data_IF_360902458542
#
_entry.id   IF_360902458542
#
_cell.length_a   1.000
_cell.length_b   1.000
_cell.length_c   1.000
_cell.angle_alpha   90.00
_cell.angle_beta   90.00
_cell.angle_gamma   90.00
#
_symmetry.space_group_name_H-M   'P 1'
#
loop_
_entity.id
_entity.type
_entity.pdbx_description
1 polymer ?
#
# COMPACT_ATOMS: atom_id res chain seq x y z
N UNK A 1 4.44 3.89 -8.55
CA UNK A 1 5.01 2.59 -8.79
C UNK A 1 6.47 2.71 -9.21
N UNK A 2 6.75 3.68 -10.07
CA UNK A 2 8.11 3.90 -10.52
C UNK A 2 8.96 4.42 -9.37
N UNK A 3 10.01 3.71 -8.96
CA UNK A 3 10.88 4.25 -7.90
C UNK A 3 11.54 5.55 -8.29
N UNK A 4 11.78 5.76 -9.58
CA UNK A 4 12.46 6.96 -10.06
C UNK A 4 11.50 8.11 -10.34
N UNK A 5 10.18 7.85 -10.28
CA UNK A 5 9.21 8.88 -10.63
C UNK A 5 9.31 10.08 -9.70
N UNK A 6 9.61 9.84 -8.42
CA UNK A 6 9.78 10.93 -7.47
C UNK A 6 10.89 11.89 -7.92
N UNK A 7 11.92 11.36 -8.55
CA UNK A 7 13.11 12.13 -8.87
C UNK A 7 13.10 12.64 -10.31
N UNK A 8 11.99 12.47 -11.03
CA UNK A 8 11.88 12.92 -12.39
C UNK A 8 12.36 11.94 -13.44
N UNK A 9 12.91 10.80 -13.03
CA UNK A 9 13.38 9.79 -13.96
C UNK A 9 12.35 8.67 -14.08
N UNK A 10 12.50 7.89 -15.15
CA UNK A 10 11.63 6.75 -15.39
C UNK A 10 12.49 5.58 -15.86
N UNK A 11 11.94 4.37 -15.71
CA UNK A 11 12.60 3.19 -16.23
C UNK A 11 12.74 3.27 -17.75
N UNK A 12 11.85 4.01 -18.41
CA UNK A 12 12.00 4.25 -19.84
C UNK A 12 13.32 4.94 -20.15
N UNK A 13 13.69 5.92 -19.32
CA UNK A 13 14.96 6.62 -19.51
C UNK A 13 16.14 5.74 -19.14
N UNK A 14 16.05 5.02 -18.02
CA UNK A 14 17.16 4.21 -17.56
C UNK A 14 17.33 2.95 -18.39
N UNK A 15 16.37 2.64 -19.27
CA UNK A 15 16.53 1.49 -20.15
C UNK A 15 17.69 1.70 -21.13
N UNK A 16 18.09 2.95 -21.36
CA UNK A 16 19.22 3.22 -22.25
C UNK A 16 20.50 2.59 -21.72
N UNK A 17 20.73 2.69 -20.43
CA UNK A 17 21.97 2.18 -19.84
C UNK A 17 21.97 0.66 -19.85
N UNK A 18 23.01 0.01 -20.38
CA UNK A 18 23.08 -1.45 -20.29
C UNK A 18 23.32 -1.89 -18.87
N UNK A 19 22.94 -3.14 -18.59
CA UNK A 19 23.12 -3.69 -17.25
C UNK A 19 24.58 -3.77 -16.86
N UNK A 20 25.45 -4.11 -17.82
CA UNK A 20 26.87 -4.28 -17.51
C UNK A 20 27.51 -2.99 -17.03
N UNK A 21 26.96 -1.83 -17.43
CA UNK A 21 27.54 -0.57 -17.02
C UNK A 21 27.50 -0.40 -15.51
N UNK A 22 26.39 -0.81 -14.89
CA UNK A 22 26.24 -0.64 -13.46
C UNK A 22 27.32 -1.43 -12.72
N UNK A 23 27.95 -0.85 -11.71
CA UNK A 23 28.99 -1.58 -10.96
C UNK A 23 28.35 -2.65 -10.07
N UNK A 24 29.21 -3.48 -9.50
CA UNK A 24 28.74 -4.55 -8.63
C UNK A 24 28.07 -3.97 -7.39
N UNK A 25 27.15 -4.75 -6.82
CA UNK A 25 26.41 -4.29 -5.65
C UNK A 25 27.36 -4.04 -4.49
N UNK A 26 28.40 -4.88 -4.36
CA UNK A 26 29.37 -4.69 -3.29
C UNK A 26 30.07 -3.34 -3.41
N UNK A 27 30.46 -2.96 -4.63
CA UNK A 27 31.12 -1.68 -4.82
C UNK A 27 30.20 -0.51 -4.46
N UNK A 28 28.93 -0.59 -4.86
CA UNK A 28 27.99 0.46 -4.52
C UNK A 28 27.77 0.56 -3.03
N UNK A 29 27.67 -0.58 -2.35
CA UNK A 29 27.52 -0.57 -0.90
C UNK A 29 28.74 0.03 -0.23
N UNK A 30 29.94 -0.32 -0.71
CA UNK A 30 31.16 0.26 -0.16
C UNK A 30 31.18 1.76 -0.35
N UNK A 31 30.80 2.24 -1.55
CA UNK A 31 30.78 3.67 -1.81
C UNK A 31 29.79 4.38 -0.87
N UNK A 32 28.61 3.79 -0.71
CA UNK A 32 27.59 4.40 0.15
C UNK A 32 28.08 4.46 1.59
N UNK A 33 28.67 3.37 2.09
CA UNK A 33 29.17 3.35 3.45
C UNK A 33 30.30 4.36 3.64
N UNK A 34 31.18 4.49 2.65
CA UNK A 34 32.28 5.43 2.75
C UNK A 34 31.79 6.87 2.74
N UNK A 35 30.77 7.17 1.93
CA UNK A 35 30.36 8.56 1.72
C UNK A 35 29.26 9.01 2.66
N UNK A 36 28.10 8.36 2.59
CA UNK A 36 26.88 8.91 3.20
C UNK A 36 26.33 8.05 4.32
N UNK A 37 27.17 7.21 4.95
CA UNK A 37 26.69 6.37 6.03
C UNK A 37 26.16 7.21 7.19
N UNK A 38 27.00 8.12 7.70
CA UNK A 38 26.60 8.94 8.84
C UNK A 38 25.32 9.71 8.55
N UNK A 39 25.09 10.08 7.29
CA UNK A 39 23.80 10.65 6.91
C UNK A 39 22.70 9.59 6.96
N UNK A 40 23.01 8.35 6.59
CA UNK A 40 22.01 7.30 6.59
C UNK A 40 21.50 7.03 8.00
N UNK A 41 22.40 6.88 8.96
CA UNK A 41 21.93 6.73 10.34
C UNK A 41 21.61 8.06 11.02
N UNK A 42 21.73 9.18 10.32
CA UNK A 42 21.29 10.43 10.90
C UNK A 42 19.79 10.40 11.12
N UNK A 43 19.30 10.96 12.24
CA UNK A 43 17.85 10.96 12.47
C UNK A 43 17.08 11.73 11.43
N UNK A 44 17.70 12.71 10.77
CA UNK A 44 17.06 13.47 9.72
C UNK A 44 17.59 13.02 8.36
N UNK A 45 16.68 12.72 7.45
CA UNK A 45 17.07 12.26 6.12
C UNK A 45 17.84 13.33 5.36
N UNK A 46 17.39 14.57 5.45
CA UNK A 46 17.96 15.72 4.74
C UNK A 46 17.75 15.63 3.23
N UNK A 47 17.17 14.51 2.78
CA UNK A 47 16.90 14.28 1.36
C UNK A 47 16.05 13.03 1.19
N UNK A 48 15.14 13.01 0.21
CA UNK A 48 14.43 11.75 -0.08
C UNK A 48 15.38 10.64 -0.51
N UNK A 49 16.51 10.99 -1.11
CA UNK A 49 17.47 9.99 -1.54
C UNK A 49 17.99 9.18 -0.36
N UNK A 50 18.18 9.84 0.80
CA UNK A 50 18.65 9.12 1.98
C UNK A 50 17.63 8.07 2.42
N UNK A 51 16.35 8.43 2.44
CA UNK A 51 15.32 7.48 2.80
C UNK A 51 15.26 6.33 1.80
N UNK A 52 15.34 6.66 0.51
CA UNK A 52 15.31 5.62 -0.51
C UNK A 52 16.48 4.67 -0.36
N UNK A 53 17.67 5.21 -0.10
CA UNK A 53 18.84 4.37 0.08
C UNK A 53 18.71 3.50 1.33
N UNK A 54 18.17 4.05 2.41
CA UNK A 54 17.97 3.24 3.61
C UNK A 54 17.04 2.07 3.32
N UNK A 55 15.91 2.34 2.65
CA UNK A 55 14.99 1.27 2.32
C UNK A 55 15.62 0.23 1.40
N UNK A 56 16.38 0.70 0.40
CA UNK A 56 17.01 -0.22 -0.54
C UNK A 56 18.05 -1.09 0.15
N UNK A 57 18.84 -0.50 1.05
CA UNK A 57 19.86 -1.27 1.76
C UNK A 57 19.20 -2.30 2.67
N UNK A 58 18.13 -1.92 3.36
CA UNK A 58 17.43 -2.88 4.20
C UNK A 58 16.84 -4.02 3.37
N UNK A 59 16.26 -3.69 2.20
CA UNK A 59 15.72 -4.73 1.34
C UNK A 59 16.83 -5.66 0.84
N UNK A 60 17.98 -5.10 0.49
CA UNK A 60 19.10 -5.92 0.03
C UNK A 60 19.60 -6.84 1.14
N UNK A 61 19.66 -6.32 2.37
CA UNK A 61 20.04 -7.16 3.49
C UNK A 61 19.06 -8.29 3.72
N UNK A 62 17.77 -7.98 3.60
CA UNK A 62 16.75 -9.03 3.72
C UNK A 62 16.91 -10.07 2.63
N UNK A 63 17.21 -9.63 1.41
CA UNK A 63 17.44 -10.57 0.31
C UNK A 63 18.66 -11.44 0.58
N UNK A 64 19.72 -10.86 1.13
CA UNK A 64 20.91 -11.65 1.44
C UNK A 64 20.62 -12.66 2.54
N UNK A 65 19.84 -12.28 3.55
CA UNK A 65 19.45 -13.23 4.59
C UNK A 65 18.63 -14.36 3.99
N UNK A 66 17.71 -14.04 3.10
CA UNK A 66 16.91 -15.08 2.44
C UNK A 66 17.80 -16.00 1.60
N UNK A 67 18.78 -15.43 0.91
CA UNK A 67 19.71 -16.24 0.11
C UNK A 67 20.52 -17.17 0.99
N UNK A 68 20.99 -16.67 2.14
CA UNK A 68 21.72 -17.53 3.06
C UNK A 68 20.83 -18.65 3.60
N UNK A 69 19.57 -18.32 3.92
CA UNK A 69 18.65 -19.34 4.42
C UNK A 69 18.40 -20.41 3.37
N UNK A 70 18.14 -20.00 2.12
CA UNK A 70 17.89 -20.98 1.07
C UNK A 70 19.16 -21.75 0.75
N UNK A 71 20.33 -21.16 1.04
CA UNK A 71 21.55 -21.92 0.98
C UNK A 71 21.61 -23.01 2.04
N UNK A 72 21.18 -22.67 3.26
CA UNK A 72 21.03 -23.70 4.28
C UNK A 72 20.00 -24.75 3.87
N UNK A 73 18.95 -24.33 3.17
CA UNK A 73 17.96 -25.26 2.66
C UNK A 73 18.56 -26.09 1.53
N UNK A 74 18.15 -27.36 1.48
CA UNK A 74 18.64 -28.31 0.48
C UNK A 74 20.16 -28.38 0.45
N UNK A 221 21.88 -26.06 -4.39
CA UNK A 221 20.59 -25.47 -4.65
C UNK A 221 20.66 -23.94 -4.60
N UNK A 222 21.55 -23.43 -3.76
CA UNK A 222 21.67 -21.98 -3.61
C UNK A 222 22.35 -21.35 -4.81
N UNK A 223 23.08 -22.13 -5.61
CA UNK A 223 23.81 -21.56 -6.74
C UNK A 223 22.86 -20.96 -7.77
N UNK A 224 21.88 -21.73 -8.21
CA UNK A 224 20.91 -21.21 -9.18
C UNK A 224 20.08 -20.09 -8.57
N UNK A 225 19.77 -20.18 -7.27
CA UNK A 225 18.98 -19.14 -6.62
C UNK A 225 19.73 -17.82 -6.63
N UNK A 226 21.01 -17.85 -6.24
CA UNK A 226 21.79 -16.61 -6.19
C UNK A 226 22.05 -16.10 -7.61
N UNK A 227 22.21 -17.01 -8.57
CA UNK A 227 22.32 -16.58 -9.95
C UNK A 227 21.06 -15.84 -10.40
N UNK A 228 19.89 -16.37 -10.02
CA UNK A 228 18.63 -15.73 -10.37
C UNK A 228 18.50 -14.36 -9.71
N UNK A 229 18.85 -14.27 -8.43
CA UNK A 229 18.71 -12.99 -7.74
C UNK A 229 19.67 -11.96 -8.33
N UNK A 230 20.85 -12.40 -8.78
CA UNK A 230 21.76 -11.50 -9.47
C UNK A 230 21.19 -11.05 -10.81
N UNK A 231 20.57 -11.98 -11.55
CA UNK A 231 20.10 -11.65 -12.90
C UNK A 231 18.91 -10.71 -12.88
N UNK A 232 17.99 -10.87 -11.92
CA UNK A 232 16.76 -10.10 -11.91
C UNK A 232 16.72 -9.09 -10.76
N UNK A 233 16.84 -9.54 -9.51
CA UNK A 233 16.87 -8.60 -8.40
C UNK A 233 18.18 -7.83 -8.37
N UNK A 234 19.29 -8.50 -8.66
CA UNK A 234 20.58 -7.83 -8.57
C UNK A 234 20.67 -6.62 -9.47
N UNK A 235 20.22 -6.75 -10.72
CA UNK A 235 20.30 -5.62 -11.64
C UNK A 235 19.45 -4.45 -11.18
N UNK A 236 18.22 -4.72 -10.73
CA UNK A 236 17.35 -3.63 -10.30
C UNK A 236 17.94 -2.92 -9.08
N UNK A 237 18.42 -3.69 -8.09
CA UNK A 237 18.98 -3.06 -6.90
C UNK A 237 20.25 -2.28 -7.22
N UNK A 238 21.15 -2.85 -8.02
CA UNK A 238 22.38 -2.13 -8.33
C UNK A 238 22.09 -0.89 -9.15
N UNK A 239 21.11 -0.97 -10.07
CA UNK A 239 20.71 0.19 -10.85
C UNK A 239 20.17 1.29 -9.95
N UNK A 240 19.25 0.95 -9.04
CA UNK A 240 18.68 1.95 -8.17
C UNK A 240 19.73 2.56 -7.25
N UNK A 241 20.62 1.72 -6.69
CA UNK A 241 21.66 2.21 -5.82
C UNK A 241 22.61 3.14 -6.56
N UNK A 242 23.01 2.77 -7.78
CA UNK A 242 23.87 3.63 -8.57
C UNK A 242 23.19 4.95 -8.86
N UNK A 243 21.90 4.91 -9.22
CA UNK A 243 21.17 6.13 -9.51
C UNK A 243 21.15 7.05 -8.29
N UNK A 244 20.84 6.50 -7.12
CA UNK A 244 20.73 7.33 -5.93
C UNK A 244 22.08 7.87 -5.48
N UNK A 245 23.13 7.03 -5.54
CA UNK A 245 24.45 7.48 -5.16
C UNK A 245 24.93 8.57 -6.10
N UNK A 246 24.71 8.40 -7.41
CA UNK A 246 25.11 9.43 -8.36
C UNK A 246 24.34 10.72 -8.13
N UNK A 247 23.03 10.61 -7.85
CA UNK A 247 22.23 11.81 -7.60
C UNK A 247 22.73 12.54 -6.36
N UNK A 248 23.07 11.81 -5.31
CA UNK A 248 23.61 12.45 -4.12
C UNK A 248 24.97 13.09 -4.40
N UNK A 249 25.79 12.43 -5.21
CA UNK A 249 27.14 12.91 -5.45
C UNK A 249 27.15 14.16 -6.33
N UNK A 250 26.38 14.15 -7.41
CA UNK A 250 26.40 15.25 -8.38
C UNK A 250 25.11 16.04 -8.44
N UNK A 251 23.96 15.39 -8.32
CA UNK A 251 22.68 16.07 -8.45
C UNK A 251 21.77 15.26 -9.36
N UNK A 252 20.47 15.31 -9.07
CA UNK A 252 19.50 14.55 -9.84
C UNK A 252 19.52 14.97 -11.31
N UNK A 253 19.53 16.29 -11.55
CA UNK A 253 19.51 16.78 -12.92
C UNK A 253 20.79 16.42 -13.66
N UNK A 254 21.94 16.52 -12.99
CA UNK A 254 23.21 16.17 -13.62
C UNK A 254 23.20 14.72 -14.06
N UNK A 255 22.70 13.85 -13.19
CA UNK A 255 22.49 12.45 -13.56
C UNK A 255 21.57 12.36 -14.76
N UNK A 256 20.58 13.26 -14.84
CA UNK A 256 19.64 13.20 -15.96
C UNK A 256 20.35 13.47 -17.28
N UNK A 257 21.12 14.55 -17.38
CA UNK A 257 21.75 14.78 -18.68
C UNK A 257 22.86 13.77 -18.93
N UNK A 258 23.47 13.23 -17.88
CA UNK A 258 24.44 12.16 -18.11
C UNK A 258 23.77 10.94 -18.72
N UNK A 259 22.60 10.57 -18.21
CA UNK A 259 21.85 9.46 -18.80
C UNK A 259 21.50 9.77 -20.24
N UNK A 260 21.05 10.99 -20.53
CA UNK A 260 20.66 11.35 -21.88
C UNK A 260 21.86 11.24 -22.83
N UNK A 261 23.01 11.78 -22.39
CA UNK A 261 24.20 11.75 -23.24
C UNK A 261 24.69 10.33 -23.46
N UNK A 262 24.66 9.49 -22.42
CA UNK A 262 25.09 8.11 -22.57
C UNK A 262 24.16 7.36 -23.52
N UNK A 263 22.86 7.61 -23.42
CA UNK A 263 21.92 6.99 -24.36
C UNK A 263 22.16 7.44 -25.79
N UNK A 264 22.45 8.73 -25.97
CA UNK A 264 22.77 9.25 -27.30
C UNK A 264 24.02 8.56 -27.84
N UNK A 265 25.04 8.42 -26.99
CA UNK A 265 26.28 7.79 -27.43
C UNK A 265 26.05 6.34 -27.82
N UNK A 266 25.32 5.58 -27.00
CA UNK A 266 25.17 4.16 -27.26
C UNK A 266 24.27 3.93 -28.48
N UNK A 267 23.20 4.70 -28.60
CA UNK A 267 22.35 4.56 -29.79
C UNK A 267 23.08 4.96 -31.06
N UNK A 268 24.20 5.66 -30.93
CA UNK A 268 24.98 6.04 -32.10
C UNK A 268 25.78 4.84 -32.59
N UNK A 269 25.69 4.49 -33.87
CA UNK A 269 26.50 3.38 -34.39
C UNK A 269 27.98 3.72 -34.33
N UNK A 270 28.85 2.72 -34.25
CA UNK A 270 30.28 3.00 -34.02
C UNK A 270 30.91 3.91 -35.06
N UNK A 271 30.45 3.86 -36.31
CA UNK A 271 31.01 4.73 -37.35
C UNK A 271 30.79 6.20 -37.00
N UNK A 272 29.55 6.56 -36.66
CA UNK A 272 29.26 7.95 -36.30
C UNK A 272 29.78 8.30 -34.91
N UNK A 273 29.94 7.31 -34.03
CA UNK A 273 30.16 7.33 -32.59
C UNK A 273 31.54 7.90 -32.26
N UNK A 274 31.63 8.65 -31.16
CA UNK A 274 32.94 9.04 -30.65
C UNK A 274 33.72 7.80 -30.22
N UNK A 275 35.04 7.85 -30.27
CA UNK A 275 35.83 6.66 -29.94
C UNK A 275 35.60 6.15 -28.53
N UNK A 276 35.35 7.05 -27.58
CA UNK A 276 35.14 6.67 -26.19
C UNK A 276 33.79 7.20 -25.71
N UNK A 277 33.07 6.37 -24.97
CA UNK A 277 31.85 6.83 -24.32
C UNK A 277 32.22 7.85 -23.24
N UNK A 278 31.28 8.73 -22.87
CA UNK A 278 31.58 9.65 -21.76
C UNK A 278 31.98 8.88 -20.52
N UNK A 279 33.26 8.97 -20.16
CA UNK A 279 33.78 8.27 -19.00
C UNK A 279 33.53 9.15 -17.79
N UNK A 280 32.38 8.94 -17.14
CA UNK A 280 31.85 9.90 -16.19
C UNK A 280 32.82 10.14 -15.05
N UNK A 281 33.08 11.42 -14.77
CA UNK A 281 33.88 11.85 -13.63
C UNK A 281 33.46 13.27 -13.28
N UNK A 282 33.45 13.58 -11.98
CA UNK A 282 33.08 14.91 -11.54
C UNK A 282 34.10 15.93 -12.05
N UNK A 283 33.60 17.03 -12.60
CA UNK A 283 34.48 18.05 -13.14
C UNK A 283 34.99 18.94 -12.02
N UNK A 284 36.31 19.04 -11.82
CA UNK A 284 36.89 19.88 -10.77
C UNK A 284 36.88 21.36 -11.14
N UNK B 1 20.51 2.61 9.19
CA UNK B 1 20.21 1.20 8.99
C UNK B 1 18.98 0.80 9.80
N UNK B 2 18.44 1.76 10.54
CA UNK B 2 17.21 1.55 11.29
C UNK B 2 16.06 2.18 10.55
N UNK B 3 15.10 1.41 10.03
CA UNK B 3 14.04 2.01 9.20
C UNK B 3 13.23 3.07 9.92
N UNK B 4 12.96 2.89 11.21
CA UNK B 4 12.11 3.81 11.95
C UNK B 4 12.89 4.92 12.65
N UNK B 5 14.22 4.88 12.61
CA UNK B 5 15.01 5.88 13.34
C UNK B 5 14.73 7.28 12.82
N UNK B 6 14.62 7.44 11.50
CA UNK B 6 14.22 8.71 10.94
C UNK B 6 12.82 9.11 11.39
N UNK B 7 11.91 8.15 11.55
CA UNK B 7 10.54 8.44 11.96
C UNK B 7 10.39 8.44 13.48
N UNK B 8 11.48 8.54 14.21
CA UNK B 8 11.42 8.58 15.67
C UNK B 8 11.30 7.22 16.35
N UNK B 9 10.49 6.33 15.79
CA UNK B 9 10.27 5.03 16.38
C UNK B 9 11.54 4.18 16.29
N UNK B 10 11.49 3.01 16.93
CA UNK B 10 12.57 2.05 16.87
C UNK B 10 11.98 0.66 16.64
N UNK B 11 12.82 -0.26 16.18
CA UNK B 11 12.37 -1.63 15.98
C UNK B 11 11.90 -2.24 17.29
N UNK B 12 12.55 -1.88 18.40
CA UNK B 12 12.10 -2.32 19.71
C UNK B 12 10.73 -1.74 20.05
N UNK B 13 10.51 -0.48 19.67
CA UNK B 13 9.24 0.18 19.98
C UNK B 13 8.07 -0.55 19.32
N UNK B 14 8.23 -0.92 18.04
CA UNK B 14 7.18 -1.69 17.38
C UNK B 14 7.19 -3.14 17.82
N UNK B 15 8.31 -3.61 18.37
CA UNK B 15 8.35 -4.94 18.96
C UNK B 15 7.65 -5.00 20.30
N UNK B 16 7.35 -3.83 20.90
CA UNK B 16 6.54 -3.82 22.12
C UNK B 16 5.24 -4.57 21.93
N UNK B 17 4.58 -4.37 20.80
CA UNK B 17 3.33 -5.04 20.51
C UNK B 17 3.58 -6.45 20.00
N UNK B 18 2.60 -7.35 20.15
CA UNK B 18 2.77 -8.69 19.59
C UNK B 18 2.86 -8.66 18.07
N UNK B 19 3.61 -9.62 17.54
CA UNK B 19 3.81 -9.68 16.09
C UNK B 19 2.51 -9.95 15.36
N UNK B 20 1.67 -10.83 15.89
CA UNK B 20 0.43 -11.18 15.22
C UNK B 20 -0.58 -10.03 15.21
N UNK B 21 -0.32 -8.97 15.99
CA UNK B 21 -1.24 -7.83 16.01
C UNK B 21 -1.33 -7.17 14.64
N UNK B 22 -0.22 -7.11 13.92
CA UNK B 22 -0.23 -6.50 12.60
C UNK B 22 -1.09 -7.32 11.65
N UNK B 23 -1.91 -6.69 10.83
CA UNK B 23 -2.81 -7.45 9.95
C UNK B 23 -2.07 -8.11 8.80
N UNK B 24 -2.80 -8.83 7.95
CA UNK B 24 -2.18 -9.51 6.82
C UNK B 24 -1.63 -8.49 5.82
N UNK B 25 -0.59 -8.93 5.10
CA UNK B 25 0.06 -8.05 4.14
C UNK B 25 -0.91 -7.65 3.03
N UNK B 26 -1.75 -8.60 2.61
CA UNK B 26 -2.68 -8.32 1.53
C UNK B 26 -3.67 -7.22 1.92
N UNK B 27 -4.16 -7.26 3.15
CA UNK B 27 -5.08 -6.22 3.61
C UNK B 27 -4.40 -4.86 3.64
N UNK B 28 -3.15 -4.81 4.08
CA UNK B 28 -2.41 -3.55 4.08
C UNK B 28 -2.22 -3.03 2.67
N UNK B 29 -1.89 -3.92 1.73
CA UNK B 29 -1.75 -3.51 0.34
C UNK B 29 -3.05 -2.96 -0.22
N UNK B 30 -4.17 -3.63 0.10
CA UNK B 30 -5.47 -3.14 -0.35
C UNK B 30 -5.77 -1.77 0.24
N UNK B 31 -5.46 -1.58 1.52
CA UNK B 31 -5.69 -0.29 2.16
C UNK B 31 -4.87 0.80 1.50
N UNK B 32 -3.60 0.53 1.23
CA UNK B 32 -2.74 1.51 0.57
C UNK B 32 -3.28 1.83 -0.82
N UNK B 33 -3.66 0.81 -1.58
CA UNK B 33 -4.11 1.03 -2.94
C UNK B 33 -5.43 1.80 -2.97
N UNK B 34 -6.28 1.58 -1.97
CA UNK B 34 -7.54 2.32 -1.94
C UNK B 34 -7.34 3.75 -1.48
N UNK B 35 -6.45 3.97 -0.51
CA UNK B 35 -6.32 5.29 0.09
C UNK B 35 -5.38 6.19 -0.72
N UNK B 36 -4.12 5.78 -0.86
CA UNK B 36 -3.08 6.68 -1.34
C UNK B 36 -2.47 6.23 -2.66
N UNK B 37 -3.24 5.56 -3.52
CA UNK B 37 -2.67 5.08 -4.77
C UNK B 37 -2.25 6.23 -5.68
N UNK B 38 -3.15 7.19 -5.88
CA UNK B 38 -2.80 8.34 -6.72
C UNK B 38 -1.71 9.18 -6.06
N UNK B 39 -1.70 9.24 -4.73
CA UNK B 39 -0.64 9.96 -4.03
C UNK B 39 0.71 9.29 -4.27
N UNK B 40 0.76 7.96 -4.22
CA UNK B 40 2.02 7.28 -4.44
C UNK B 40 2.41 7.23 -5.91
N UNK B 41 1.46 7.42 -6.82
CA UNK B 41 1.77 7.55 -8.24
C UNK B 41 2.11 8.97 -8.64
N UNK B 42 2.04 9.91 -7.71
CA UNK B 42 2.37 11.30 -8.01
C UNK B 42 3.85 11.43 -8.37
N UNK B 43 4.20 12.36 -9.27
CA UNK B 43 5.61 12.57 -9.60
C UNK B 43 6.44 13.14 -8.47
N UNK B 44 5.81 13.59 -7.39
CA UNK B 44 6.54 14.12 -6.23
C UNK B 44 6.12 13.36 -4.99
N UNK B 45 7.09 13.14 -4.10
CA UNK B 45 6.88 12.24 -2.97
C UNK B 45 5.83 12.76 -2.01
N UNK B 46 5.93 14.04 -1.64
CA UNK B 46 5.08 14.79 -0.73
C UNK B 46 5.34 14.45 0.74
N UNK B 47 6.15 13.41 1.05
CA UNK B 47 6.50 13.07 2.43
C UNK B 47 7.49 11.91 2.45
N UNK B 48 8.32 11.82 3.48
CA UNK B 48 9.16 10.61 3.63
C UNK B 48 8.33 9.35 3.76
N UNK B 49 7.18 9.45 4.40
CA UNK B 49 6.30 8.29 4.55
C UNK B 49 5.92 7.73 3.18
N UNK B 50 5.55 8.61 2.25
CA UNK B 50 5.23 8.17 0.90
C UNK B 50 6.39 7.42 0.28
N UNK B 51 7.57 8.05 0.25
CA UNK B 51 8.72 7.44 -0.42
C UNK B 51 9.02 6.06 0.15
N UNK B 52 9.07 5.96 1.47
CA UNK B 52 9.31 4.67 2.11
C UNK B 52 8.23 3.68 1.71
N UNK B 53 6.99 4.13 1.58
CA UNK B 53 5.93 3.25 1.12
C UNK B 53 6.18 2.77 -0.31
N UNK B 54 6.64 3.66 -1.19
CA UNK B 54 6.98 3.26 -2.54
C UNK B 54 8.00 2.13 -2.54
N UNK B 55 9.12 2.33 -1.85
CA UNK B 55 10.13 1.28 -1.84
C UNK B 55 9.65 0.02 -1.15
N UNK B 56 8.81 0.16 -0.11
CA UNK B 56 8.29 -1.03 0.57
C UNK B 56 7.40 -1.85 -0.36
N UNK B 57 6.52 -1.18 -1.11
CA UNK B 57 5.65 -1.89 -2.04
C UNK B 57 6.48 -2.56 -3.13
N UNK B 58 7.46 -1.84 -3.67
CA UNK B 58 8.30 -2.42 -4.70
C UNK B 58 9.06 -3.64 -4.18
N UNK B 59 9.58 -3.54 -2.96
CA UNK B 59 10.32 -4.64 -2.37
C UNK B 59 9.41 -5.84 -2.15
N UNK B 60 8.20 -5.62 -1.65
CA UNK B 60 7.28 -6.73 -1.44
C UNK B 60 6.92 -7.40 -2.74
N UNK B 61 6.63 -6.61 -3.78
CA UNK B 61 6.33 -7.21 -5.06
C UNK B 61 7.48 -8.02 -5.61
N UNK B 62 8.71 -7.50 -5.49
CA UNK B 62 9.87 -8.21 -6.01
C UNK B 62 10.13 -9.48 -5.21
N UNK B 63 9.94 -9.43 -3.90
CA UNK B 63 10.09 -10.62 -3.06
C UNK B 63 9.04 -11.67 -3.38
N UNK B 64 7.81 -11.24 -3.67
CA UNK B 64 6.79 -12.20 -4.06
C UNK B 64 7.11 -12.81 -5.43
N UNK B 65 7.71 -12.02 -6.31
CA UNK B 65 8.20 -12.57 -7.58
C UNK B 65 9.25 -13.64 -7.34
N UNK B 66 10.20 -13.35 -6.45
CA UNK B 66 11.22 -14.36 -6.11
C UNK B 66 10.59 -15.58 -5.47
N UNK B 67 9.52 -15.37 -4.68
CA UNK B 67 8.84 -16.50 -4.06
C UNK B 67 8.19 -17.39 -5.11
N UNK B 68 7.55 -16.78 -6.10
CA UNK B 68 6.99 -17.57 -7.20
C UNK B 68 8.09 -18.31 -7.96
N UNK B 69 9.22 -17.64 -8.20
CA UNK B 69 10.33 -18.29 -8.87
C UNK B 69 10.82 -19.51 -8.09
N UNK B 70 11.06 -19.34 -6.79
CA UNK B 70 11.59 -20.44 -5.99
C UNK B 70 10.54 -21.54 -5.83
N UNK B 71 9.26 -21.18 -5.88
CA UNK B 71 8.23 -22.20 -5.99
C UNK B 71 8.35 -22.98 -7.29
N UNK B 72 8.76 -22.30 -8.36
CA UNK B 72 9.07 -22.97 -9.61
C UNK B 72 10.50 -23.41 -9.78
N UNK B 73 11.39 -23.02 -8.87
CA UNK B 73 12.82 -23.34 -8.96
C UNK B 73 13.33 -23.81 -7.62
N UNK B 74 13.59 -25.12 -7.51
CA UNK B 74 14.19 -25.72 -6.32
C UNK B 74 13.46 -25.37 -5.03
N UNK B 221 13.02 -27.17 -1.50
CA UNK B 221 11.86 -27.03 -0.62
C UNK B 221 10.97 -25.89 -1.08
N UNK B 222 9.85 -26.24 -1.71
CA UNK B 222 8.96 -25.22 -2.26
C UNK B 222 8.17 -24.53 -1.16
N UNK B 223 7.75 -25.27 -0.15
CA UNK B 223 6.92 -24.72 0.91
C UNK B 223 7.71 -24.21 2.11
N UNK B 224 8.90 -24.76 2.37
CA UNK B 224 9.71 -24.26 3.47
C UNK B 224 10.12 -22.81 3.23
N UNK B 225 10.49 -22.46 1.99
CA UNK B 225 10.89 -21.10 1.70
C UNK B 225 9.71 -20.14 1.79
N UNK B 226 8.53 -20.57 1.33
CA UNK B 226 7.36 -19.69 1.38
C UNK B 226 6.80 -19.57 2.79
N UNK B 227 7.11 -20.52 3.67
CA UNK B 227 6.86 -20.32 5.10
C UNK B 227 7.89 -19.40 5.74
N UNK B 228 9.16 -19.52 5.33
CA UNK B 228 10.21 -18.69 5.90
C UNK B 228 10.01 -17.23 5.53
N UNK B 229 9.53 -16.95 4.31
CA UNK B 229 9.29 -15.56 3.93
C UNK B 229 8.21 -14.95 4.81
N UNK B 230 7.19 -15.74 5.17
CA UNK B 230 6.19 -15.27 6.12
C UNK B 230 6.74 -15.20 7.54
N UNK B 231 7.79 -15.97 7.84
CA UNK B 231 8.24 -16.09 9.22
C UNK B 231 8.85 -14.80 9.74
N UNK B 232 9.93 -14.33 9.12
CA UNK B 232 10.73 -13.27 9.70
C UNK B 232 10.66 -11.96 8.94
N UNK B 233 11.02 -11.94 7.65
CA UNK B 233 11.01 -10.69 6.92
C UNK B 233 9.60 -10.31 6.46
N UNK B 234 8.72 -11.30 6.31
CA UNK B 234 7.33 -10.98 6.00
C UNK B 234 6.67 -10.22 7.13
N UNK B 235 6.95 -10.63 8.37
CA UNK B 235 6.53 -9.84 9.52
C UNK B 235 7.08 -8.43 9.43
N UNK B 236 8.32 -8.28 8.95
CA UNK B 236 8.91 -6.96 8.84
C UNK B 236 8.16 -6.11 7.81
N UNK B 237 7.82 -6.69 6.65
CA UNK B 237 7.03 -5.94 5.68
C UNK B 237 5.67 -5.54 6.24
N UNK B 238 4.96 -6.49 6.87
CA UNK B 238 3.63 -6.15 7.34
C UNK B 238 3.69 -5.08 8.44
N UNK B 239 4.67 -5.19 9.34
CA UNK B 239 4.82 -4.20 10.39
C UNK B 239 5.15 -2.84 9.80
N UNK B 240 6.11 -2.79 8.86
CA UNK B 240 6.50 -1.51 8.27
C UNK B 240 5.34 -0.88 7.51
N UNK B 241 4.62 -1.68 6.74
CA UNK B 241 3.49 -1.18 5.98
C UNK B 241 2.40 -0.65 6.90
N UNK B 242 2.10 -1.39 7.97
CA UNK B 242 1.10 -0.93 8.92
C UNK B 242 1.54 0.39 9.57
N UNK B 243 2.80 0.47 9.95
CA UNK B 243 3.30 1.70 10.57
C UNK B 243 3.17 2.88 9.64
N UNK B 244 3.57 2.70 8.37
CA UNK B 244 3.54 3.82 7.44
C UNK B 244 2.12 4.21 7.06
N UNK B 245 1.24 3.23 6.86
CA UNK B 245 -0.15 3.54 6.55
C UNK B 245 -0.79 4.28 7.72
N UNK B 246 -0.54 3.82 8.94
CA UNK B 246 -1.09 4.49 10.10
C UNK B 246 -0.53 5.91 10.24
N UNK B 247 0.76 6.10 9.97
CA UNK B 247 1.34 7.43 10.04
C UNK B 247 0.72 8.36 9.00
N UNK B 248 0.50 7.85 7.78
CA UNK B 248 -0.10 8.67 6.74
C UNK B 248 -1.56 9.00 7.07
N UNK B 249 -2.27 8.07 7.70
CA UNK B 249 -3.69 8.30 7.97
C UNK B 249 -3.90 9.17 9.20
N UNK B 250 -3.41 8.71 10.35
CA UNK B 250 -3.69 9.36 11.63
C UNK B 250 -2.55 10.23 12.13
N UNK B 251 -1.40 10.22 11.47
CA UNK B 251 -0.27 11.02 11.94
C UNK B 251 0.79 10.20 12.65
N UNK B 252 2.05 10.62 12.52
CA UNK B 252 3.16 9.88 13.10
C UNK B 252 3.04 9.79 14.62
N UNK B 253 2.85 10.93 15.29
CA UNK B 253 2.79 10.96 16.74
C UNK B 253 1.60 10.18 17.27
N UNK B 254 0.48 10.18 16.54
CA UNK B 254 -0.67 9.37 16.93
C UNK B 254 -0.30 7.89 16.93
N UNK B 255 0.43 7.44 15.90
CA UNK B 255 0.88 6.06 15.87
C UNK B 255 1.81 5.77 17.04
N UNK B 256 2.72 6.71 17.34
CA UNK B 256 3.67 6.49 18.43
C UNK B 256 2.93 6.33 19.76
N UNK B 257 1.99 7.23 20.03
CA UNK B 257 1.28 7.18 21.30
C UNK B 257 0.38 5.95 21.37
N UNK B 258 -0.23 5.56 20.26
CA UNK B 258 -1.04 4.35 20.26
C UNK B 258 -0.19 3.11 20.52
N UNK B 259 1.00 3.05 19.92
CA UNK B 259 1.91 1.94 20.14
C UNK B 259 2.29 1.84 21.61
N UNK B 260 2.73 2.96 22.20
CA UNK B 260 3.15 2.90 23.60
C UNK B 260 1.95 2.62 24.50
N UNK B 261 0.77 3.11 24.15
CA UNK B 261 -0.42 2.86 24.94
C UNK B 261 -0.75 1.37 24.98
N UNK B 262 -0.72 0.71 23.83
CA UNK B 262 -1.01 -0.72 23.85
C UNK B 262 0.14 -1.51 24.49
N UNK B 263 1.36 -1.03 24.34
CA UNK B 263 2.48 -1.70 25.01
C UNK B 263 2.34 -1.70 26.52
N UNK B 264 1.99 -0.54 27.08
CA UNK B 264 1.78 -0.48 28.52
C UNK B 264 0.49 -1.19 28.91
N UNK B 265 -0.48 -1.26 27.98
CA UNK B 265 -1.70 -2.03 28.22
C UNK B 265 -1.37 -3.50 28.41
N UNK B 266 -0.41 -4.02 27.67
CA UNK B 266 -0.14 -5.46 27.67
C UNK B 266 0.92 -5.84 28.69
N UNK B 267 2.05 -5.12 28.72
CA UNK B 267 3.28 -5.67 29.31
C UNK B 267 3.15 -5.93 30.81
N UNK B 268 2.53 -5.00 31.55
CA UNK B 268 2.69 -4.99 33.00
C UNK B 268 2.19 -6.28 33.64
N UNK B 269 3.00 -6.96 34.44
CA UNK B 269 2.55 -8.20 35.09
C UNK B 269 1.47 -7.92 36.12
N UNK B 270 0.43 -8.75 36.16
CA UNK B 270 -0.67 -8.53 37.11
C UNK B 270 -0.38 -8.96 38.53
N UNK B 271 0.89 -9.18 38.90
CA UNK B 271 1.24 -9.63 40.24
C UNK B 271 0.62 -8.75 41.31
N UNK B 272 0.80 -7.43 41.18
CA UNK B 272 0.04 -6.48 41.96
C UNK B 272 -0.46 -5.35 41.08
N UNK B 273 -0.51 -5.59 39.78
CA UNK B 273 -1.21 -4.70 38.87
C UNK B 273 -2.70 -4.85 39.11
N UNK B 274 -3.43 -3.77 39.35
CA UNK B 274 -4.87 -3.87 39.56
C UNK B 274 -5.55 -4.49 38.35
N UNK B 275 -6.55 -5.34 38.57
CA UNK B 275 -7.25 -5.95 37.42
C UNK B 275 -7.95 -4.94 36.53
N UNK B 276 -8.14 -3.71 37.01
CA UNK B 276 -8.76 -2.67 36.21
C UNK B 276 -7.88 -2.37 35.00
N UNK B 277 -8.29 -2.83 33.83
CA UNK B 277 -7.55 -2.62 32.59
C UNK B 277 -8.50 -2.04 31.56
N UNK B 278 -8.21 -0.86 31.01
CA UNK B 278 -9.09 -0.28 29.99
C UNK B 278 -9.13 -1.10 28.71
N UNK B 279 -9.91 -0.65 27.73
CA UNK B 279 -10.10 -1.37 26.48
C UNK B 279 -9.25 -0.70 25.40
N UNK B 280 -8.46 -1.50 24.69
CA UNK B 280 -7.62 -0.98 23.62
C UNK B 280 -8.48 -0.32 22.54
N UNK B 281 -7.99 0.79 22.00
CA UNK B 281 -8.67 1.45 20.90
C UNK B 281 -7.64 2.25 20.10
N UNK B 282 -7.97 2.48 18.83
CA UNK B 282 -7.19 3.35 17.96
C UNK B 282 -8.14 4.35 17.31
N UNK B 283 -7.72 5.60 17.25
CA UNK B 283 -8.56 6.69 16.77
C UNK B 283 -7.73 7.63 15.91
N UNK B 284 -8.37 8.37 15.00
CA UNK B 284 -7.67 9.39 14.21
C UNK B 284 -7.36 10.63 15.04
N UNK C 1 -14.03 10.54 -14.06
CA UNK C 1 -15.41 10.13 -14.25
C UNK C 1 -15.70 8.84 -13.47
N UNK C 2 -15.13 8.75 -12.27
CA UNK C 2 -15.35 7.60 -11.41
C UNK C 2 -16.82 7.57 -10.96
N UNK C 3 -17.41 6.38 -10.75
CA UNK C 3 -18.78 6.30 -10.21
C UNK C 3 -18.92 6.97 -8.85
N UNK C 4 -17.80 7.38 -8.25
CA UNK C 4 -17.82 8.20 -7.04
C UNK C 4 -16.84 9.36 -7.13
N UNK C 5 -16.44 9.78 -8.34
CA UNK C 5 -15.48 10.88 -8.47
C UNK C 5 -16.05 12.16 -7.86
N UNK C 6 -17.26 12.55 -8.25
CA UNK C 6 -17.89 13.70 -7.64
C UNK C 6 -18.28 13.44 -6.19
N UNK C 7 -18.34 12.17 -5.78
CA UNK C 7 -18.62 11.81 -4.40
C UNK C 7 -17.34 11.56 -3.60
N UNK C 8 -16.18 11.78 -4.20
CA UNK C 8 -14.92 11.64 -3.48
C UNK C 8 -14.40 10.23 -3.26
N UNK C 9 -15.27 9.33 -2.85
CA UNK C 9 -14.85 7.97 -2.52
C UNK C 9 -14.55 7.18 -3.80
N UNK C 10 -14.21 5.91 -3.62
CA UNK C 10 -13.98 4.99 -4.73
C UNK C 10 -14.61 3.66 -4.39
N UNK C 11 -14.79 2.83 -5.42
CA UNK C 11 -15.27 1.47 -5.19
C UNK C 11 -14.25 0.68 -4.38
N UNK C 12 -12.97 0.93 -4.61
CA UNK C 12 -11.94 0.27 -3.80
C UNK C 12 -12.06 0.66 -2.34
N UNK C 13 -12.45 1.90 -2.06
CA UNK C 13 -12.68 2.31 -0.69
C UNK C 13 -13.84 1.53 -0.07
N UNK C 14 -14.90 1.31 -0.83
CA UNK C 14 -16.01 0.50 -0.34
C UNK C 14 -15.66 -0.98 -0.27
N UNK C 15 -14.56 -1.39 -0.90
CA UNK C 15 -14.21 -2.81 -0.91
C UNK C 15 -13.90 -3.34 0.48
N UNK C 16 -13.49 -2.48 1.41
CA UNK C 16 -13.17 -2.94 2.75
C UNK C 16 -14.40 -3.50 3.46
N UNK C 17 -15.54 -2.86 3.31
CA UNK C 17 -16.72 -3.27 4.04
C UNK C 17 -17.19 -4.64 3.58
N UNK C 18 -17.31 -5.62 4.47
CA UNK C 18 -17.80 -6.93 4.05
C UNK C 18 -19.25 -6.84 3.59
N UNK C 19 -19.60 -7.75 2.68
CA UNK C 19 -20.94 -7.72 2.08
C UNK C 19 -22.03 -7.86 3.13
N UNK C 20 -21.78 -8.66 4.16
CA UNK C 20 -22.80 -8.89 5.18
C UNK C 20 -23.15 -7.61 5.93
N UNK C 21 -22.22 -6.65 5.99
CA UNK C 21 -22.48 -5.41 6.71
C UNK C 21 -23.65 -4.66 6.10
N UNK C 22 -23.69 -4.56 4.78
CA UNK C 22 -24.75 -3.83 4.12
C UNK C 22 -26.09 -4.52 4.35
N UNK C 23 -27.12 -3.77 4.76
CA UNK C 23 -28.40 -4.38 5.10
C UNK C 23 -29.14 -4.83 3.85
N UNK C 24 -30.29 -5.47 4.07
CA UNK C 24 -31.12 -5.90 2.96
C UNK C 24 -31.68 -4.69 2.22
N UNK C 25 -32.02 -4.90 0.94
CA UNK C 25 -32.44 -3.80 0.09
C UNK C 25 -33.77 -3.22 0.57
N UNK C 26 -34.64 -4.07 1.10
CA UNK C 26 -35.93 -3.60 1.61
C UNK C 26 -35.74 -2.55 2.70
N UNK C 27 -34.76 -2.76 3.59
CA UNK C 27 -34.50 -1.78 4.63
C UNK C 27 -34.08 -0.45 4.04
N UNK C 28 -33.21 -0.48 3.02
CA UNK C 28 -32.77 0.75 2.38
C UNK C 28 -33.94 1.47 1.71
N UNK C 29 -34.81 0.73 1.03
CA UNK C 29 -35.99 1.35 0.42
C UNK C 29 -36.89 1.97 1.47
N UNK C 30 -37.11 1.27 2.59
CA UNK C 30 -37.95 1.83 3.65
C UNK C 30 -37.33 3.09 4.23
N UNK C 31 -36.02 3.09 4.45
CA UNK C 31 -35.34 4.27 4.98
C UNK C 31 -35.47 5.44 4.01
N UNK C 32 -35.26 5.17 2.72
CA UNK C 32 -35.35 6.24 1.72
C UNK C 32 -36.76 6.81 1.67
N UNK C 33 -37.77 5.94 1.64
CA UNK C 33 -39.15 6.41 1.60
C UNK C 33 -39.51 7.19 2.85
N UNK C 34 -39.02 6.75 4.01
CA UNK C 34 -39.32 7.47 5.25
C UNK C 34 -38.66 8.85 5.27
N UNK C 35 -37.42 8.94 4.77
CA UNK C 35 -36.66 10.17 4.96
C UNK C 35 -36.79 11.14 3.78
N UNK C 36 -36.38 10.72 2.59
CA UNK C 36 -36.15 11.64 1.49
C UNK C 36 -37.13 11.44 0.33
N UNK C 37 -38.28 10.81 0.60
CA UNK C 37 -39.24 10.55 -0.47
C UNK C 37 -39.71 11.85 -1.11
N UNK C 38 -40.14 12.80 -0.28
CA UNK C 38 -40.67 14.06 -0.81
C UNK C 38 -39.59 14.83 -1.58
N UNK C 39 -38.35 14.78 -1.12
CA UNK C 39 -37.26 15.42 -1.86
C UNK C 39 -37.06 14.75 -3.21
N UNK C 40 -37.15 13.42 -3.24
CA UNK C 40 -36.94 12.70 -4.50
C UNK C 40 -38.09 12.95 -5.48
N UNK C 41 -39.30 13.19 -4.98
CA UNK C 41 -40.44 13.35 -5.86
C UNK C 41 -40.29 14.55 -6.78
N UNK C 42 -39.81 15.66 -6.25
CA UNK C 42 -39.64 16.86 -7.07
C UNK C 42 -38.59 16.60 -8.15
N UNK C 43 -38.84 17.03 -9.39
CA UNK C 43 -37.81 16.88 -10.43
C UNK C 43 -36.55 17.66 -10.14
N UNK C 44 -36.62 18.70 -9.31
CA UNK C 44 -35.43 19.38 -8.86
C UNK C 44 -34.76 18.58 -7.76
N UNK C 45 -33.42 18.51 -7.81
CA UNK C 45 -32.66 17.54 -7.03
C UNK C 45 -32.32 18.00 -5.62
N UNK C 46 -31.81 19.23 -5.48
CA UNK C 46 -31.23 19.84 -4.29
C UNK C 46 -29.83 19.29 -3.99
N UNK C 47 -29.38 18.23 -4.68
CA UNK C 47 -28.07 17.64 -4.43
C UNK C 47 -27.77 16.58 -5.49
N UNK C 48 -26.50 16.36 -5.83
CA UNK C 48 -26.17 15.22 -6.69
C UNK C 48 -26.58 13.90 -6.09
N UNK C 49 -26.57 13.81 -4.76
CA UNK C 49 -26.98 12.57 -4.10
C UNK C 49 -28.42 12.23 -4.44
N UNK C 50 -29.30 13.23 -4.48
CA UNK C 50 -30.70 12.97 -4.80
C UNK C 50 -30.85 12.42 -6.21
N UNK C 51 -30.14 13.00 -7.18
CA UNK C 51 -30.21 12.51 -8.55
C UNK C 51 -29.68 11.08 -8.64
N UNK C 52 -28.54 10.82 -8.01
CA UNK C 52 -27.98 9.48 -8.04
C UNK C 52 -28.91 8.47 -7.38
N UNK C 53 -29.54 8.85 -6.27
CA UNK C 53 -30.45 7.95 -5.58
C UNK C 53 -31.68 7.67 -6.44
N UNK C 54 -32.21 8.69 -7.11
CA UNK C 54 -33.36 8.47 -8.00
C UNK C 54 -32.99 7.53 -9.13
N UNK C 55 -31.83 7.73 -9.74
CA UNK C 55 -31.41 6.83 -10.82
C UNK C 55 -31.25 5.40 -10.32
N UNK C 56 -30.63 5.24 -9.14
CA UNK C 56 -30.44 3.91 -8.59
C UNK C 56 -31.77 3.24 -8.28
N UNK C 57 -32.73 3.99 -7.74
CA UNK C 57 -34.03 3.42 -7.41
C UNK C 57 -34.74 2.98 -8.68
N UNK C 58 -34.70 3.83 -9.72
CA UNK C 58 -35.36 3.46 -10.96
C UNK C 58 -34.72 2.21 -11.58
N UNK C 59 -33.39 2.14 -11.57
CA UNK C 59 -32.71 0.97 -12.11
C UNK C 59 -33.05 -0.27 -11.30
N UNK C 60 -33.10 -0.15 -9.98
CA UNK C 60 -33.41 -1.31 -9.15
C UNK C 60 -34.84 -1.79 -9.36
N UNK C 61 -35.80 -0.87 -9.50
CA UNK C 61 -37.14 -1.26 -9.86
C UNK C 61 -37.20 -1.96 -11.20
N UNK C 62 -36.45 -1.45 -12.18
CA UNK C 62 -36.34 -2.13 -13.47
C UNK C 62 -35.75 -3.53 -13.29
N UNK C 63 -34.83 -3.69 -12.33
CA UNK C 63 -34.23 -5.00 -12.09
C UNK C 63 -35.25 -5.97 -11.52
N UNK C 64 -36.10 -5.55 -10.58
CA UNK C 64 -37.16 -6.45 -10.15
C UNK C 64 -38.12 -6.77 -11.29
N UNK C 65 -38.42 -5.77 -12.13
CA UNK C 65 -39.30 -6.03 -13.27
C UNK C 65 -38.71 -7.09 -14.20
N UNK C 66 -37.43 -6.96 -14.53
CA UNK C 66 -36.77 -7.94 -15.38
C UNK C 66 -36.69 -9.30 -14.71
N UNK C 67 -36.44 -9.32 -13.39
CA UNK C 67 -36.35 -10.59 -12.68
C UNK C 67 -37.69 -11.33 -12.70
N UNK C 68 -38.79 -10.61 -12.46
CA UNK C 68 -40.10 -11.25 -12.56
C UNK C 68 -40.40 -11.69 -13.97
N UNK C 69 -40.02 -10.87 -14.97
CA UNK C 69 -40.23 -11.23 -16.36
C UNK C 69 -39.49 -12.52 -16.71
N UNK C 70 -38.24 -12.65 -16.25
CA UNK C 70 -37.47 -13.86 -16.50
C UNK C 70 -38.03 -15.04 -15.71
N UNK C 71 -38.59 -14.80 -14.53
CA UNK C 71 -39.32 -15.84 -13.85
C UNK C 71 -40.47 -16.36 -14.69
N UNK C 72 -41.19 -15.45 -15.35
CA UNK C 72 -42.22 -15.85 -16.29
C UNK C 72 -41.68 -16.23 -17.66
N UNK C 73 -41.06 -15.28 -18.35
CA UNK C 73 -40.59 -15.46 -19.71
C UNK C 73 -39.16 -16.01 -19.73
N UNK C 74 -38.77 -16.53 -20.89
CA UNK C 74 -37.41 -17.05 -21.12
C UNK C 74 -37.06 -18.15 -20.12
N UNK C 221 -34.15 -22.81 -14.24
CA UNK C 221 -33.54 -21.76 -13.44
C UNK C 221 -34.28 -20.44 -13.63
N UNK C 222 -35.55 -20.52 -14.02
CA UNK C 222 -36.35 -19.32 -14.24
C UNK C 222 -36.53 -18.53 -12.94
N UNK C 223 -36.79 -19.23 -11.84
CA UNK C 223 -36.87 -18.60 -10.54
C UNK C 223 -35.58 -18.71 -9.74
N UNK C 224 -34.58 -19.43 -10.26
CA UNK C 224 -33.27 -19.46 -9.61
C UNK C 224 -32.44 -18.23 -9.98
N UNK C 225 -32.78 -17.57 -11.09
CA UNK C 225 -32.00 -16.43 -11.54
C UNK C 225 -32.13 -15.24 -10.60
N UNK C 226 -33.16 -15.22 -9.75
CA UNK C 226 -33.29 -14.13 -8.79
C UNK C 226 -32.14 -14.17 -7.78
N UNK C 227 -31.77 -15.37 -7.33
CA UNK C 227 -30.60 -15.49 -6.47
C UNK C 227 -29.34 -15.05 -7.21
N UNK C 228 -29.22 -15.44 -8.47
CA UNK C 228 -28.07 -15.02 -9.27
C UNK C 228 -27.96 -13.51 -9.32
N UNK C 229 -29.05 -12.84 -9.70
CA UNK C 229 -28.99 -11.39 -9.89
C UNK C 229 -28.76 -10.69 -8.56
N UNK C 230 -29.42 -11.14 -7.49
CA UNK C 230 -29.17 -10.47 -6.21
C UNK C 230 -27.71 -10.63 -5.80
N UNK C 231 -27.20 -11.86 -5.74
CA UNK C 231 -25.84 -12.08 -5.28
C UNK C 231 -24.80 -11.48 -6.23
N UNK C 232 -25.17 -11.18 -7.48
CA UNK C 232 -24.19 -10.58 -8.39
C UNK C 232 -24.20 -9.06 -8.34
N UNK C 233 -25.34 -8.43 -8.65
CA UNK C 233 -25.32 -6.98 -8.68
C UNK C 233 -26.29 -6.32 -7.70
N UNK C 234 -27.19 -7.08 -7.07
CA UNK C 234 -27.98 -6.48 -6.01
C UNK C 234 -27.12 -6.08 -4.84
N UNK C 235 -26.01 -6.79 -4.64
CA UNK C 235 -25.02 -6.38 -3.65
C UNK C 235 -24.44 -5.01 -3.99
N UNK C 236 -24.09 -4.81 -5.26
CA UNK C 236 -23.58 -3.51 -5.67
C UNK C 236 -24.64 -2.43 -5.51
N UNK C 237 -25.89 -2.74 -5.87
CA UNK C 237 -26.96 -1.77 -5.77
C UNK C 237 -27.20 -1.38 -4.31
N UNK C 238 -27.24 -2.36 -3.41
CA UNK C 238 -27.45 -2.05 -2.00
C UNK C 238 -26.24 -1.32 -1.41
N UNK C 239 -25.04 -1.63 -1.90
CA UNK C 239 -23.87 -0.87 -1.47
C UNK C 239 -24.00 0.59 -1.86
N UNK C 240 -24.38 0.85 -3.10
CA UNK C 240 -24.57 2.23 -3.56
C UNK C 240 -25.67 2.92 -2.78
N UNK C 241 -26.78 2.22 -2.54
CA UNK C 241 -27.89 2.80 -1.80
C UNK C 241 -27.48 3.16 -0.38
N UNK C 242 -26.77 2.25 0.28
CA UNK C 242 -26.29 2.52 1.64
C UNK C 242 -25.35 3.71 1.63
N UNK C 243 -24.44 3.76 0.66
CA UNK C 243 -23.50 4.88 0.58
C UNK C 243 -24.24 6.20 0.43
N UNK C 244 -25.22 6.25 -0.47
CA UNK C 244 -25.91 7.51 -0.73
C UNK C 244 -26.78 7.91 0.47
N UNK C 245 -27.48 6.95 1.07
CA UNK C 245 -28.30 7.27 2.23
C UNK C 245 -27.44 7.77 3.38
N UNK C 246 -26.31 7.10 3.62
CA UNK C 246 -25.41 7.51 4.69
C UNK C 246 -24.83 8.89 4.41
N UNK C 247 -24.49 9.19 3.15
CA UNK C 247 -23.99 10.51 2.81
C UNK C 247 -25.06 11.58 3.04
N UNK C 248 -26.31 11.28 2.66
CA UNK C 248 -27.39 12.23 2.89
C UNK C 248 -27.61 12.49 4.37
N UNK C 249 -27.56 11.43 5.18
CA UNK C 249 -27.91 11.57 6.59
C UNK C 249 -26.75 12.13 7.41
N UNK C 250 -25.61 11.43 7.42
CA UNK C 250 -24.48 11.81 8.26
C UNK C 250 -23.53 12.79 7.59
N UNK C 251 -23.51 12.82 6.26
CA UNK C 251 -22.54 13.63 5.56
C UNK C 251 -21.51 12.79 4.84
N UNK C 252 -21.10 13.25 3.66
CA UNK C 252 -20.19 12.48 2.81
C UNK C 252 -18.86 12.24 3.52
N UNK C 253 -18.23 13.31 4.00
CA UNK C 253 -16.93 13.17 4.63
C UNK C 253 -17.00 12.31 5.89
N UNK C 254 -18.08 12.48 6.67
CA UNK C 254 -18.27 11.64 7.86
C UNK C 254 -18.35 10.18 7.47
N UNK C 255 -19.06 9.88 6.40
CA UNK C 255 -19.08 8.52 5.87
C UNK C 255 -17.67 8.09 5.51
N UNK C 256 -16.84 9.01 5.02
CA UNK C 256 -15.48 8.66 4.63
C UNK C 256 -14.67 8.20 5.84
N UNK C 257 -14.67 9.00 6.93
CA UNK C 257 -13.83 8.52 8.04
C UNK C 257 -14.48 7.32 8.71
N UNK C 258 -15.80 7.18 8.65
CA UNK C 258 -16.41 5.95 9.17
C UNK C 258 -15.93 4.74 8.38
N UNK C 259 -15.85 4.87 7.06
CA UNK C 259 -15.37 3.78 6.22
C UNK C 259 -13.94 3.41 6.58
N UNK C 260 -13.07 4.42 6.72
CA UNK C 260 -11.67 4.12 6.98
C UNK C 260 -11.51 3.52 8.39
N UNK C 261 -12.27 4.03 9.36
CA UNK C 261 -12.20 3.49 10.71
C UNK C 261 -12.69 2.05 10.75
N UNK C 262 -13.79 1.76 10.03
CA UNK C 262 -14.28 0.39 10.00
C UNK C 262 -13.30 -0.54 9.32
N UNK C 263 -12.63 -0.05 8.25
CA UNK C 263 -11.59 -0.86 7.63
C UNK C 263 -10.44 -1.15 8.58
N UNK C 264 -10.00 -0.13 9.33
CA UNK C 264 -8.93 -0.34 10.31
C UNK C 264 -9.37 -1.36 11.34
N UNK C 265 -10.61 -1.24 11.82
CA UNK C 265 -11.12 -2.16 12.83
C UNK C 265 -11.14 -3.59 12.30
N UNK C 266 -11.68 -3.78 11.10
CA UNK C 266 -11.82 -5.13 10.56
C UNK C 266 -10.46 -5.73 10.23
N UNK C 267 -9.49 -4.89 9.86
CA UNK C 267 -8.15 -5.41 9.63
C UNK C 267 -7.53 -5.96 10.90
N UNK C 268 -7.89 -5.40 12.05
CA UNK C 268 -7.31 -5.83 13.31
C UNK C 268 -7.70 -7.28 13.60
N UNK C 269 -6.75 -8.13 13.95
CA UNK C 269 -7.11 -9.50 14.35
C UNK C 269 -8.01 -9.48 15.57
N UNK C 270 -8.93 -10.43 15.67
CA UNK C 270 -9.94 -10.36 16.75
C UNK C 270 -9.35 -10.36 18.15
N UNK C 271 -8.15 -10.90 18.34
CA UNK C 271 -7.55 -10.94 19.66
C UNK C 271 -7.36 -9.53 20.23
N UNK C 272 -6.75 -8.65 19.46
CA UNK C 272 -6.53 -7.27 19.87
C UNK C 272 -7.56 -6.31 19.29
N UNK C 273 -8.50 -6.82 18.52
CA UNK C 273 -9.56 -5.99 17.97
C UNK C 273 -10.47 -5.51 19.09
N UNK C 274 -10.99 -4.28 19.01
CA UNK C 274 -11.96 -3.81 19.99
C UNK C 274 -13.17 -4.73 20.02
N UNK C 275 -13.76 -4.93 21.20
CA UNK C 275 -14.87 -5.90 21.30
C UNK C 275 -16.03 -5.56 20.39
N UNK C 276 -16.30 -4.28 20.16
CA UNK C 276 -17.34 -3.85 19.25
C UNK C 276 -16.75 -3.00 18.13
N UNK C 277 -17.20 -3.26 16.91
CA UNK C 277 -16.88 -2.37 15.81
C UNK C 277 -17.62 -1.05 16.02
N UNK C 278 -17.16 0.03 15.38
CA UNK C 278 -17.93 1.28 15.47
C UNK C 278 -19.37 1.03 15.04
N UNK C 279 -20.29 1.08 16.00
CA UNK C 279 -21.69 0.75 15.77
C UNK C 279 -22.37 2.05 15.38
N UNK C 280 -22.27 2.40 14.10
CA UNK C 280 -22.64 3.73 13.62
C UNK C 280 -24.15 3.91 13.71
N UNK C 281 -24.58 4.83 14.58
CA UNK C 281 -25.95 5.31 14.61
C UNK C 281 -25.96 6.81 14.45
N UNK C 282 -27.13 7.42 14.59
CA UNK C 282 -27.24 8.86 14.51
C UNK C 282 -26.64 9.52 15.75
N UNK C 283 -25.36 9.87 15.67
CA UNK C 283 -24.67 10.43 16.82
C UNK C 283 -25.16 11.86 17.06
N UNK C 284 -25.31 12.28 18.32
CA UNK C 284 -25.73 13.65 18.68
C UNK C 284 -24.77 14.71 18.16
#
# INVERSE_FOLDING_TARGET
MDPYKEFGATVELLSFLPSDFFPSVRDLLDTASALYREALESPEHCSPHHTALRQAILCWGELMTLATWVGGNLEDGSGTSGSSGSGSGGSGSGGGGELSLLTEVETPIRNEWGSRSNDSSDDLSLLTEVETPIRNEWGSRSNDSSDDLSLLTEVETPIRNEWGSRSNDSSDDLSLLTEVETPIRNEWGSRSNDSSDDIGTSGSSGSGSGGSGSGGGGGPSRDLVVSYVNTNMGLKFRQLLWFHISCLTFGRETVIEYLVSFGVWIRTPPAYRPPNAPILSTLPETTVVC
MDPYKEFGATVELLSFLPSDFFPSVRDLLDTASALYREALESPEHCSPHHTALRQAILCWGELMTLATWVGGNLEDGSGTSGSSGSGSGGSGSGGGGELSLLTEVETPIRNEWGSRSNDSSDDLSLLTEVETPIRNEWGSRSNDSSDDLSLLTEVETPIRNEWGSRSNDSSDDLSLLTEVETPIRNEWGSRSNDSSDDIGTSGSSGSGSGGSGSGGGGGPSRDLVVSYVNTNMGLKFRQLLWFHISCLTFGRETVIEYLVSFGVWIRTPPAYRPPNAPILSTLPETTVVC
MDPYKEFGATVELLSFLPSDFFPSVRDLLDTASALYREALESPEHCSPHHTALRQAILCWGELMTLATWVGGNLEDGSGTSGSSGSGSGGSGSGGGGELSLLTEVETPIRNEWGSRSNDSSDDLSLLTEVETPIRNEWGSRSNDSSDDLSLLTEVETPIRNEWGSRSNDSSDDLSLLTEVETPIRNEWGSRSNDSSDDIGTSGSSGSGSGGSGSGGGGGPSRDLVVSYVNTNMGLKFRQLLWFHISCLTFGRETVIEYLVSFGVWIRTPPAYRPPNAPILSTLPETTVVC
#
